data_IF_549696780281
#
_entry.id   IF_549696780281
#
_cell.length_a   1.000
_cell.length_b   1.000
_cell.length_c   1.000
_cell.angle_alpha   90.00
_cell.angle_beta   90.00
_cell.angle_gamma   90.00
#
_symmetry.space_group_name_H-M   'P 1'
#
loop_
_entity.id
_entity.type
_entity.pdbx_description
1 polymer ?
#
# COMPACT_ATOMS: atom_id res chain seq x y z
N UNK A 1 32.06 -45.43 6.71
CA UNK A 1 32.11 -45.13 5.42
C UNK A 1 32.64 -43.29 5.84
N UNK A 2 34.09 -43.20 5.39
CA UNK A 2 34.26 -42.03 5.25
C UNK A 2 34.43 -41.49 3.78
N UNK A 3 33.80 -40.80 3.38
CA UNK A 3 34.02 -40.22 1.37
C UNK A 3 34.78 -38.62 1.12
N UNK A 4 35.68 -39.16 1.01
CA UNK A 4 36.71 -38.22 1.26
C UNK A 4 37.23 -37.11 0.38
N UNK A 5 37.49 -36.16 1.05
CA UNK A 5 38.29 -34.68 0.32
C UNK A 5 39.05 -34.65 -0.97
N UNK A 6 38.98 -34.32 -1.91
CA UNK A 6 39.55 -34.16 -2.89
C UNK A 6 40.16 -32.91 -3.03
N UNK A 7 41.61 -32.43 -2.99
CA UNK A 7 41.96 -31.40 -3.21
C UNK A 7 43.09 -30.92 -4.59
N UNK A 8 42.17 -29.70 -5.11
CA UNK A 8 43.61 -29.67 -6.26
C UNK A 8 44.16 -28.77 -6.26
N UNK A 9 45.70 -28.65 -6.94
CA UNK A 9 46.81 -28.18 -6.60
C UNK A 9 47.19 -26.74 -6.88
N UNK A 10 47.96 -26.11 -6.46
CA UNK A 10 48.30 -24.85 -5.82
C UNK A 10 48.95 -24.13 -7.38
N UNK A 11 49.05 -23.11 -7.74
CA UNK A 11 49.82 -22.24 -8.81
C UNK A 11 50.08 -20.77 -8.18
N UNK A 12 51.62 -21.10 -8.19
CA UNK A 12 52.55 -19.98 -7.43
C UNK A 12 52.88 -18.93 -8.56
N UNK A 13 53.07 -17.50 -8.51
CA UNK A 13 52.58 -16.33 -9.34
C UNK A 13 54.19 -16.35 -10.22
N UNK A 14 53.68 -15.48 -11.04
CA UNK A 14 54.68 -14.85 -12.08
C UNK A 14 55.01 -13.10 -11.42
N UNK A 15 56.16 -12.92 -11.10
CA UNK A 15 55.96 -11.44 -10.97
C UNK A 15 57.59 -11.17 -12.04
N UNK A 16 57.48 -9.39 -12.44
CA UNK A 16 59.29 -8.86 -13.13
C UNK A 16 58.12 -7.82 -13.57
N UNK A 17 58.21 -6.13 -13.22
CA UNK A 17 59.74 -6.13 -12.66
C UNK A 17 59.89 -4.36 -12.71
N UNK A 18 59.77 -3.43 -11.55
CA UNK A 18 60.01 -1.80 -11.27
C UNK A 18 60.44 -0.89 -12.61
N UNK A 19 60.13 0.02 -12.27
CA UNK A 19 60.79 1.22 -12.55
C UNK A 19 60.51 2.59 -11.97
N UNK A 20 61.06 2.92 -10.95
CA UNK A 20 61.17 3.95 -10.21
C UNK A 20 62.05 5.20 -10.78
N UNK A 21 61.46 6.90 -10.85
CA UNK A 21 62.07 7.58 -10.60
C UNK A 21 60.65 8.69 -10.78
N UNK A 22 60.92 9.41 -9.24
CA UNK A 22 61.26 10.49 -8.52
C UNK A 22 60.89 12.14 -9.29
N UNK A 23 60.21 12.31 -7.91
CA UNK A 23 60.01 13.83 -7.55
C UNK A 23 59.94 15.24 -8.89
N UNK A 24 58.80 16.14 -8.31
CA UNK A 24 58.84 17.71 -8.30
C UNK A 24 57.76 18.12 -7.51
N UNK A 25 57.88 18.87 -6.28
CA UNK A 25 57.54 19.89 -5.59
C UNK A 25 56.02 19.98 -5.37
N UNK A 26 55.90 20.22 -3.73
CA UNK A 26 54.44 20.40 -3.05
C UNK A 26 53.60 21.98 -4.15
N UNK A 27 52.44 22.70 -3.56
CA UNK A 27 52.42 22.85 -1.74
C UNK A 27 51.40 22.24 -1.15
N UNK A 28 51.22 22.03 0.56
CA UNK A 28 50.44 21.56 1.35
C UNK A 28 49.35 23.00 1.24
N UNK A 29 47.90 22.53 1.36
CA UNK A 29 47.13 23.81 1.32
C UNK A 29 45.92 22.79 2.40
N UNK A 30 46.25 23.19 3.77
CA UNK A 30 44.74 23.18 4.56
C UNK A 30 43.34 22.43 4.62
N UNK A 31 43.73 21.70 5.77
CA UNK A 31 42.77 21.25 6.01
C UNK A 31 41.68 21.62 6.49
N UNK A 32 40.14 21.82 5.89
CA UNK A 32 39.12 22.83 6.32
C UNK A 32 38.02 22.25 4.61
N UNK A 33 37.34 21.45 4.53
CA UNK A 33 35.73 21.46 4.39
C UNK A 33 35.62 20.13 3.16
N UNK A 34 35.12 19.13 4.22
CA UNK A 34 34.48 18.30 3.76
C UNK A 34 33.51 18.29 2.57
N UNK A 35 33.68 18.61 2.09
CA UNK A 35 32.64 19.01 0.56
C UNK A 35 31.43 17.69 1.03
N UNK A 36 30.56 18.06 1.29
CA UNK A 36 28.76 17.18 1.36
C UNK A 36 28.52 16.58 -0.06
N UNK A 37 29.56 16.07 -0.84
CA UNK A 37 28.85 15.66 -2.23
C UNK A 37 28.07 14.22 -1.88
N UNK A 38 27.82 13.80 -1.16
CA UNK A 38 27.00 12.65 -0.86
C UNK A 38 25.12 13.40 0.31
N UNK A 39 25.62 14.12 0.57
CA UNK A 39 24.38 14.70 1.40
C UNK A 39 22.86 15.18 0.13
N UNK A 40 23.09 15.00 -0.93
CA UNK A 40 21.57 14.92 -1.96
C UNK A 40 20.82 13.82 -1.69
N UNK A 41 21.66 12.51 -1.01
CA UNK A 41 21.13 11.27 -2.19
C UNK A 41 19.96 10.67 -1.03
N UNK A 42 19.21 11.52 0.27
CA UNK A 42 17.99 10.98 0.80
C UNK A 42 16.91 10.76 0.08
N UNK A 43 16.81 11.71 -0.83
CA UNK A 43 15.26 12.07 -1.53
C UNK A 43 15.80 12.12 -2.96
N UNK A 44 15.38 10.47 -4.16
CA UNK A 44 15.80 10.36 -4.88
C UNK A 44 14.46 11.01 -5.99
N UNK A 45 13.94 12.33 -5.11
CA UNK A 45 12.96 13.14 -6.33
C UNK A 45 13.97 14.04 -6.89
N UNK A 46 14.60 14.28 -6.57
CA UNK A 46 15.26 15.79 -7.40
C UNK A 46 15.61 16.25 -8.45
N UNK A 47 16.53 14.91 -9.18
CA UNK A 47 16.95 14.90 -10.32
C UNK A 47 15.59 14.89 -11.66
N UNK A 48 15.00 13.86 -11.48
CA UNK A 48 13.63 13.29 -12.72
C UNK A 48 13.13 14.86 -12.17
N UNK A 49 12.98 15.52 -11.67
CA UNK A 49 11.58 16.55 -11.18
C UNK A 49 12.10 17.79 -11.84
N UNK A 50 13.84 17.89 -12.12
CA UNK A 50 14.23 18.94 -12.50
C UNK A 50 14.44 18.47 -14.29
N UNK A 51 14.79 17.30 -14.21
CA UNK A 51 14.28 17.05 -15.44
C UNK A 51 12.85 17.06 -16.86
N UNK A 52 11.91 16.83 -15.67
CA UNK A 52 10.48 16.86 -16.33
C UNK A 52 10.18 18.29 -16.19
N UNK A 53 10.95 18.89 -15.25
CA UNK A 53 10.44 20.66 -15.19
C UNK A 53 11.34 21.07 -16.63
N UNK A 54 12.45 20.80 -16.87
CA UNK A 54 13.02 21.26 -18.12
C UNK A 54 12.25 20.86 -19.33
N UNK A 55 11.79 19.87 -19.36
CA UNK A 55 10.78 18.95 -20.94
C UNK A 55 9.55 19.93 -20.85
N UNK A 56 8.99 20.03 -19.64
CA UNK A 56 7.55 20.64 -19.57
C UNK A 56 7.86 22.31 -20.15
N UNK A 57 9.20 23.32 -20.41
CA UNK A 57 9.00 24.39 -20.27
C UNK A 57 10.39 24.39 -21.52
N UNK A 58 10.49 23.91 -22.01
CA UNK A 58 11.76 23.65 -23.19
C UNK A 58 10.90 24.49 -24.29
N UNK A 59 9.76 25.24 -24.57
CA UNK A 59 9.11 25.46 -25.63
C UNK A 59 9.30 27.08 -25.04
N UNK A 60 9.24 27.63 -23.93
CA UNK A 60 9.46 28.99 -23.76
C UNK A 60 10.58 29.64 -23.21
N UNK A 61 11.73 28.89 -23.11
CA UNK A 61 13.19 29.03 -22.45
C UNK A 61 13.77 28.47 -23.14
N UNK A 62 15.26 28.47 -23.45
CA UNK A 62 16.22 27.84 -24.24
C UNK A 62 16.63 26.44 -23.08
N UNK A 63 16.78 25.34 -23.42
CA UNK A 63 17.19 24.19 -22.59
C UNK A 63 18.69 24.82 -22.21
N UNK A 64 19.20 25.32 -22.45
CA UNK A 64 20.77 25.70 -22.13
C UNK A 64 20.97 26.66 -20.75
N UNK A 65 19.76 27.69 -20.64
CA UNK A 65 19.15 28.81 -19.74
C UNK A 65 18.56 27.19 -18.40
N UNK A 66 17.73 26.79 -19.06
CA UNK A 66 16.50 25.93 -17.98
C UNK A 66 17.84 24.64 -17.21
N UNK A 67 18.57 23.99 -18.09
CA UNK A 67 19.67 23.07 -17.61
C UNK A 67 20.64 24.20 -16.76
N UNK A 68 21.24 25.23 -17.27
CA UNK A 68 21.97 25.75 -16.03
C UNK A 68 21.85 26.02 -14.64
N UNK A 69 20.16 27.36 -14.69
CA UNK A 69 19.36 27.76 -13.62
C UNK A 69 18.85 26.14 -12.37
N UNK A 70 18.98 25.02 -13.17
CA UNK A 70 18.35 23.59 -12.85
C UNK A 70 19.64 22.76 -12.07
N UNK A 71 20.80 23.05 -12.34
CA UNK A 71 21.91 22.66 -12.35
C UNK A 71 22.05 21.38 -12.62
N UNK A 72 21.69 21.28 -14.31
CA UNK A 72 21.71 19.93 -14.41
C UNK A 72 22.12 19.92 -15.77
N UNK A 73 23.53 18.50 -16.16
CA UNK A 73 23.77 18.98 -17.45
C UNK A 73 22.83 18.70 -18.42
N UNK A 74 23.09 19.36 -19.90
CA UNK A 74 22.51 19.46 -21.35
C UNK A 74 22.82 17.97 -21.09
N UNK A 75 23.66 17.08 -21.03
CA UNK A 75 23.50 15.56 -21.75
C UNK A 75 22.90 14.84 -20.99
N UNK A 76 22.90 15.37 -19.06
CA UNK A 76 21.35 14.24 -19.17
C UNK A 76 20.42 14.36 -18.85
N UNK A 77 19.83 15.98 -19.88
CA UNK A 77 18.51 16.31 -20.46
C UNK A 77 18.26 15.24 -21.61
N UNK A 78 19.14 15.52 -22.57
CA UNK A 78 19.22 14.79 -23.66
C UNK A 78 19.37 13.21 -23.81
N UNK A 79 19.37 12.85 -22.64
CA UNK A 79 19.42 11.26 -21.93
C UNK A 79 18.15 11.46 -21.55
N UNK A 80 17.54 11.83 -20.58
CA UNK A 80 16.17 11.87 -20.26
C UNK A 80 15.21 11.68 -21.74
N UNK A 81 15.55 12.36 -22.42
CA UNK A 81 14.63 12.56 -23.95
C UNK A 81 15.00 11.46 -24.53
N UNK A 82 15.88 10.87 -24.55
CA UNK A 82 15.95 9.52 -25.27
C UNK A 82 15.98 8.52 -24.39
N UNK A 83 15.50 8.17 -22.69
CA UNK A 83 15.20 7.18 -22.30
C UNK A 83 13.63 6.73 -22.79
N UNK A 84 13.96 5.30 -23.67
CA UNK A 84 12.67 4.73 -23.88
C UNK A 84 12.15 4.18 -22.50
N UNK A 85 10.55 3.80 -22.50
CA UNK A 85 9.89 3.69 -21.53
C UNK A 85 10.52 2.21 -21.69
N UNK A 86 11.21 2.06 -19.73
CA UNK A 86 11.79 1.20 -19.02
C UNK A 86 10.83 0.03 -18.71
N UNK A 87 11.28 -0.95 -18.82
CA UNK A 87 10.23 -2.44 -18.41
C UNK A 87 9.76 -2.61 -17.17
N UNK A 88 10.34 -1.69 -16.38
CA UNK A 88 9.47 -1.42 -15.23
C UNK A 88 7.93 -0.26 -15.45
N UNK A 89 8.57 0.96 -16.59
CA UNK A 89 7.64 1.75 -16.44
C UNK A 89 6.37 1.05 -17.22
N UNK A 90 6.71 0.61 -18.19
CA UNK A 90 5.83 -1.01 -19.01
C UNK A 90 5.11 -1.58 -18.27
N UNK A 91 5.83 -2.35 -17.07
CA UNK A 91 5.24 -3.63 -16.66
C UNK A 91 3.81 -2.66 -15.33
N UNK A 92 4.51 -1.28 -14.56
CA UNK A 92 3.85 -0.78 -13.95
C UNK A 92 1.91 -0.14 -14.83
N UNK A 93 2.08 0.53 -15.86
CA UNK A 93 1.13 0.72 -16.37
C UNK A 93 0.10 -0.67 -16.97
N UNK A 94 0.97 -1.65 -16.89
CA UNK A 94 0.38 -2.67 -17.10
C UNK A 94 -0.50 -3.30 -15.95
N UNK A 95 -0.04 -3.35 -14.94
CA UNK A 95 -1.14 -3.53 -13.51
C UNK A 95 -1.76 -2.62 -13.48
N UNK A 96 -1.51 -0.95 -13.51
CA UNK A 96 -2.66 -0.62 -13.51
C UNK A 96 -3.66 -0.50 -13.88
N UNK A 97 -3.79 -0.72 -15.14
CA UNK A 97 -4.76 -0.99 -16.53
C UNK A 97 -5.37 -2.43 -15.51
N UNK A 98 -5.04 -3.45 -15.55
CA UNK A 98 -5.57 -4.63 -15.16
C UNK A 98 -6.39 -4.26 -13.37
N UNK A 99 -5.74 -3.01 -12.91
CA UNK A 99 -6.28 -2.83 -11.56
C UNK A 99 -7.60 -1.99 -12.04
N UNK A 100 -7.46 -1.32 -13.08
CA UNK A 100 -8.66 -0.92 -13.42
C UNK A 100 -9.39 -0.85 -14.31
N UNK A 101 -10.00 -2.44 -15.33
CA UNK A 101 -10.13 -3.31 -15.54
C UNK A 101 -11.31 -3.91 -14.45
N UNK A 102 -10.37 -4.90 -13.15
CA UNK A 102 -10.85 -5.52 -12.06
C UNK A 102 -12.11 -4.80 -11.59
N UNK A 103 -11.37 -3.25 -10.93
CA UNK A 103 -12.56 -2.06 -10.31
C UNK A 103 -13.83 -1.95 -11.11
N UNK A 104 -13.38 -2.14 -12.39
CA UNK A 104 -14.88 -1.80 -13.23
C UNK A 104 -15.93 -2.99 -13.46
N UNK A 105 -15.01 -3.76 -12.72
CA UNK A 105 -16.56 -5.15 -13.03
C UNK A 105 -17.13 -5.18 -11.71
N UNK A 106 -18.73 -5.25 -12.16
CA UNK A 106 -19.59 -5.47 -10.87
C UNK A 106 -19.14 -6.45 -9.71
N UNK A 107 -19.34 -5.63 -8.54
CA UNK A 107 -19.03 -6.28 -6.83
C UNK A 107 -17.56 -6.32 -7.00
N UNK A 108 -16.38 -5.39 -7.75
CA UNK A 108 -14.89 -5.58 -7.45
C UNK A 108 -15.16 -3.43 -6.63
N UNK A 109 -15.87 -2.98 -6.83
CA UNK A 109 -15.91 -1.64 -6.46
C UNK A 109 -15.00 -1.83 -4.81
N UNK A 110 -15.90 -2.39 -4.31
CA UNK A 110 -15.42 -2.20 -2.67
C UNK A 110 -14.33 -3.18 -2.43
N UNK A 111 -13.14 -3.49 -3.40
CA UNK A 111 -11.73 -4.19 -3.08
C UNK A 111 -10.88 -3.07 -2.84
N UNK A 112 -10.45 -3.13 -2.01
CA UNK A 112 -8.74 -2.94 -1.69
C UNK A 112 -7.96 -3.70 -1.89
N UNK A 113 -6.29 -2.87 -1.89
CA UNK A 113 -5.37 -3.58 -2.14
C UNK A 113 -4.61 -5.05 -1.64
N UNK A 114 -5.27 -5.41 -0.90
CA UNK A 114 -5.17 -6.94 -0.50
C UNK A 114 -5.87 -7.91 -1.61
N UNK A 115 -7.41 -7.30 -1.53
CA UNK A 115 -8.31 -8.09 -2.46
C UNK A 115 -7.75 -8.21 -3.96
N UNK A 116 -7.66 -6.74 -4.51
CA UNK A 116 -7.50 -6.56 -5.52
C UNK A 116 -6.06 -7.39 -6.19
N UNK A 117 -4.88 -7.29 -5.14
CA UNK A 117 -4.11 -8.55 -5.53
C UNK A 117 -3.93 -9.90 -5.46
N UNK A 118 -4.85 -10.30 -4.57
CA UNK A 118 -5.22 -11.74 -4.86
C UNK A 118 -5.69 -12.24 -6.49
N UNK A 119 -6.77 -11.01 -7.12
CA UNK A 119 -7.30 -10.91 -7.96
C UNK A 119 -6.71 -10.67 -9.18
N UNK A 120 -5.25 -9.99 -9.15
CA UNK A 120 -4.41 -10.31 -10.19
C UNK A 120 -3.90 -11.08 -10.22
N UNK A 121 -3.19 -12.19 -9.25
CA UNK A 121 -2.98 -13.22 -9.23
C UNK A 121 -3.50 -13.90 -9.84
N UNK A 122 -4.92 -14.04 -9.65
CA UNK A 122 -6.33 -15.35 -10.15
C UNK A 122 -5.79 -14.86 -11.60
N UNK A 123 -5.63 -13.84 -12.15
CA UNK A 123 -5.79 -13.09 -13.47
C UNK A 123 -4.29 -13.46 -14.34
N UNK A 124 -3.26 -14.51 -13.42
CA UNK A 124 -2.19 -14.32 -13.93
C UNK A 124 -0.87 -13.66 -14.26
N UNK A 125 -1.43 -12.27 -13.49
CA UNK A 125 -0.39 -11.19 -13.41
C UNK A 125 0.28 -11.23 -11.67
N UNK A 126 1.50 -10.97 -11.93
CA UNK A 126 2.39 -11.40 -10.92
C UNK A 126 3.06 -10.04 -10.84
N UNK A 127 2.54 -9.75 -9.39
CA UNK A 127 3.02 -8.09 -9.06
C UNK A 127 2.97 -8.32 -6.88
N UNK A 128 3.62 -7.81 -6.66
CA UNK A 128 3.67 -7.22 -5.23
C UNK A 128 2.80 -6.63 -4.92
N UNK A 129 1.90 -7.23 -3.77
CA UNK A 129 0.95 -6.33 -2.91
C UNK A 129 1.35 -4.72 -2.63
N UNK A 130 2.79 -4.43 -2.77
CA UNK A 130 3.04 -2.69 -2.35
C UNK A 130 2.69 -2.26 -3.76
N UNK A 131 3.35 -3.14 -4.72
CA UNK A 131 3.01 -2.49 -5.92
C UNK A 131 1.43 -1.96 -6.29
N UNK A 132 0.67 -2.96 -5.93
CA UNK A 132 -0.52 -2.84 -6.27
C UNK A 132 -1.09 -1.78 -5.58
N UNK A 133 -1.01 -1.51 -4.01
CA UNK A 133 -1.52 -0.57 -3.41
C UNK A 133 -0.86 0.78 -3.59
N UNK A 134 0.33 0.93 -4.13
CA UNK A 134 0.94 2.29 -4.80
C UNK A 134 0.26 2.34 -6.19
N UNK A 135 0.14 1.26 -7.06
CA UNK A 135 -0.43 2.22 -8.31
C UNK A 135 -1.96 2.78 -7.90
N UNK A 136 -2.69 1.64 -7.16
CA UNK A 136 -4.31 2.44 -6.86
C UNK A 136 -3.92 4.07 -5.64
N UNK A 137 -3.01 4.09 -5.44
CA UNK A 137 -2.78 5.26 -4.77
C UNK A 137 -2.29 6.62 -5.77
N UNK A 138 -1.92 5.78 -6.88
CA UNK A 138 -1.51 7.05 -8.28
C UNK A 138 -2.73 6.97 -9.00
N UNK A 139 -3.62 6.07 -9.16
CA UNK A 139 -4.54 6.15 -9.39
C UNK A 139 -5.89 6.75 -9.17
N UNK A 140 -5.83 6.87 -7.91
CA UNK A 140 -7.13 7.26 -6.92
C UNK A 140 -8.19 6.57 -6.77
N UNK A 141 -7.85 5.22 -7.38
CA UNK A 141 -8.76 3.78 -6.94
C UNK A 141 -8.19 3.84 -5.08
N UNK A 142 -10.13 3.58 -5.03
CA UNK A 142 -10.22 2.86 -3.11
C UNK A 142 -11.23 2.11 -3.05
N UNK A 143 -10.84 0.90 -2.46
CA UNK A 143 -12.15 0.30 -1.92
C UNK A 143 -13.51 0.98 -1.57
N UNK A 144 -14.70 1.22 -2.05
CA UNK A 144 -15.92 1.98 -2.36
C UNK A 144 -16.52 0.82 -0.69
N UNK A 145 -16.39 1.58 0.77
CA UNK A 145 -17.17 0.97 1.88
C UNK A 145 -18.54 1.17 2.24
N UNK A 146 -19.26 0.47 1.68
CA UNK A 146 -20.83 0.67 2.64
C UNK A 146 -20.90 1.05 3.80
N UNK A 147 -21.41 2.52 3.86
CA UNK A 147 -21.34 2.90 5.41
C UNK A 147 -22.40 1.92 5.80
N UNK A 148 -22.18 1.51 7.63
CA UNK A 148 -23.13 0.83 7.92
C UNK A 148 -23.92 1.24 8.50
N UNK A 149 -25.39 0.78 7.70
CA UNK A 149 -26.75 1.36 8.27
C UNK A 149 -26.62 0.82 9.93
N UNK A 150 -26.41 1.84 10.51
CA UNK A 150 -26.73 1.52 12.33
C UNK A 150 -28.04 2.59 12.89
N UNK A 151 -28.89 1.62 12.46
CA UNK A 151 -30.34 2.94 13.59
C UNK A 151 -29.79 2.77 15.00
N UNK A 152 -29.62 3.65 15.30
CA UNK A 152 -29.15 4.16 17.19
C UNK A 152 -30.57 4.15 17.60
N UNK A 153 -30.81 3.04 18.19
CA UNK A 153 -32.58 2.65 18.86
C UNK A 153 -32.62 2.80 20.03
N UNK A 154 -30.64 2.91 20.66
CA UNK A 154 -30.96 3.27 22.43
C UNK A 154 -29.88 4.02 22.34
N UNK A 155 -29.91 4.90 23.43
CA UNK A 155 -29.00 5.36 23.66
C UNK A 155 -28.01 4.91 25.59
N UNK A 156 -27.63 4.05 25.45
CA UNK A 156 -26.73 3.51 26.34
C UNK A 156 -26.23 3.74 27.42
N UNK A 157 -26.25 5.89 26.84
CA UNK A 157 -25.42 6.83 28.06
C UNK A 157 -26.96 7.76 28.31
N UNK A 158 -27.54 7.43 29.19
CA UNK A 158 -28.68 7.97 30.31
C UNK A 158 -28.13 7.90 31.38
N UNK A 159 -29.02 9.04 32.03
CA UNK A 159 -28.74 9.13 33.16
C UNK A 159 -30.40 8.53 34.07
N UNK A 160 -31.13 7.75 33.38
CA UNK A 160 -32.24 6.91 33.57
C UNK A 160 -31.82 5.78 34.63
N UNK A 161 -32.48 5.31 35.61
CA UNK A 161 -32.53 4.02 36.23
C UNK A 161 -32.42 2.85 35.71
N UNK A 162 -31.25 1.92 35.36
CA UNK A 162 -31.47 0.50 34.95
C UNK A 162 -31.93 -0.54 35.91
N UNK A 163 -33.21 -1.62 35.23
CA UNK A 163 -33.51 -2.37 35.80
C UNK A 163 -32.58 -3.29 36.25
N UNK A 164 -32.50 -4.31 37.49
CA UNK A 164 -31.34 -5.04 37.97
C UNK A 164 -31.47 -6.21 36.34
N UNK A 165 -30.03 -6.60 36.56
CA UNK A 165 -30.21 -8.06 35.60
C UNK A 165 -30.72 -9.39 36.72
N UNK A 166 -31.64 -9.16 36.48
CA UNK A 166 -32.07 -10.58 37.54
C UNK A 166 -31.52 -11.87 36.48
N UNK A 167 -31.65 -12.25 35.67
CA UNK A 167 -31.34 -13.26 35.05
C UNK A 167 -30.03 -13.63 35.11
N UNK A 168 -29.05 -12.86 34.59
CA UNK A 168 -27.28 -12.78 35.40
C UNK A 168 -26.81 -13.89 34.31
N UNK A 169 -27.00 -14.04 33.00
CA UNK A 169 -26.55 -14.79 32.12
C UNK A 169 -26.73 -16.19 32.44
N UNK A 170 -27.80 -16.72 33.20
CA UNK A 170 -28.48 -18.15 33.89
C UNK A 170 -29.34 -18.05 33.49
N UNK A 171 -28.97 -19.14 31.84
CA UNK A 171 -30.47 -19.38 30.87
C UNK A 171 -31.31 -20.86 31.41
N UNK A 172 -30.52 -21.34 32.13
CA UNK A 172 -31.54 -22.81 32.51
C UNK A 172 -33.00 -22.33 33.23
N UNK A 173 -33.48 -23.41 32.76
CA UNK A 173 -35.10 -23.20 33.40
C UNK A 173 -35.51 -24.92 33.19
N UNK A 174 -35.90 -24.61 34.75
CA UNK A 174 -36.80 -26.16 34.98
C UNK A 174 -38.26 -26.11 34.24
N UNK A 175 -39.26 -25.33 34.18
CA UNK A 175 -40.08 -25.28 33.73
C UNK A 175 -40.35 -24.35 32.41
N UNK A 176 -41.51 -24.25 32.22
CA UNK A 176 -42.19 -23.46 31.01
C UNK A 176 -42.70 -22.24 32.06
N UNK A 177 -43.17 -20.98 31.71
CA UNK A 177 -42.96 -19.68 32.00
C UNK A 177 -42.55 -19.07 33.13
N UNK A 178 -40.75 -19.53 33.31
CA UNK A 178 -40.10 -19.06 34.26
C UNK A 178 -39.44 -17.72 33.61
N UNK A 179 -38.82 -17.89 32.34
CA UNK A 179 -37.80 -17.08 31.65
C UNK A 179 -38.33 -16.66 29.98
N UNK A 180 -38.82 -15.27 29.69
CA UNK A 180 -39.29 -15.20 28.46
C UNK A 180 -37.99 -14.13 28.03
N UNK A 181 -37.72 -14.58 26.46
CA UNK A 181 -36.71 -13.67 26.07
C UNK A 181 -37.69 -13.07 24.91
N UNK A 182 -37.10 -11.68 25.00
CA UNK A 182 -37.58 -10.53 23.35
C UNK A 182 -36.78 -10.20 22.93
N UNK A 183 -37.14 -9.86 21.38
CA UNK A 183 -36.68 -9.13 20.31
C UNK A 183 -37.36 -7.61 19.74
N UNK A 184 -36.74 -7.10 19.35
CA UNK A 184 -37.51 -6.43 18.67
C UNK A 184 -36.66 -6.49 17.18
N UNK A 185 -37.32 -6.67 16.10
CA UNK A 185 -36.93 -6.59 14.58
C UNK A 185 -37.82 -5.54 13.66
N UNK A 186 -36.80 -4.96 12.78
CA UNK A 186 -37.36 -4.04 11.72
C UNK A 186 -37.88 -4.84 10.50
N UNK A 187 -38.91 -5.29 10.05
CA UNK A 187 -39.49 -5.75 8.66
C UNK A 187 -39.44 -4.43 7.51
N UNK A 188 -38.60 -4.15 6.63
CA UNK A 188 -38.74 -3.11 5.81
C UNK A 188 -40.25 -4.11 4.49
N UNK A 189 -41.04 -3.20 4.16
CA UNK A 189 -41.89 -3.31 3.30
C UNK A 189 -42.10 -2.21 2.32
N UNK A 190 -42.88 -1.96 1.63
CA UNK A 190 -43.34 -1.15 0.32
C UNK A 190 -43.29 0.16 0.90
N UNK A 191 -44.25 0.14 2.18
CA UNK A 191 -44.94 1.57 2.05
C UNK A 191 -44.18 2.19 3.68
N UNK A 192 -43.08 1.82 4.28
CA UNK A 192 -42.18 1.91 5.05
C UNK A 192 -41.26 1.00 5.99
N UNK A 193 -40.97 1.34 7.27
CA UNK A 193 -40.53 -0.13 8.16
C UNK A 193 -41.32 -0.39 9.18
N UNK A 194 -42.07 -1.68 9.81
CA UNK A 194 -42.44 -2.51 10.47
C UNK A 194 -42.04 -3.00 12.22
N UNK A 195 -42.30 -2.81 12.66
CA UNK A 195 -41.95 -3.20 14.10
C UNK A 195 -42.49 -4.44 13.96
N UNK A 196 -41.60 -5.54 14.74
CA UNK A 196 -41.62 -7.10 15.02
C UNK A 196 -41.49 -7.10 16.27
N UNK A 197 -42.17 -7.31 17.66
CA UNK A 197 -41.43 -7.86 18.92
C UNK A 197 -42.09 -9.54 18.46
N UNK A 198 -41.42 -10.17 19.33
CA UNK A 198 -41.30 -11.94 19.65
C UNK A 198 -40.76 -11.96 20.91
N UNK A 199 -41.97 -12.82 21.75
CA UNK A 199 -42.08 -13.57 22.93
C UNK A 199 -41.67 -14.88 22.68
N UNK A 200 -40.10 -15.28 23.28
CA UNK A 200 -39.86 -16.45 23.18
C UNK A 200 -40.15 -17.12 24.80
N UNK A 201 -40.80 -18.18 25.10
CA UNK A 201 -40.75 -18.62 26.10
C UNK A 201 -38.89 -19.81 26.31
N UNK A 202 -38.73 -19.11 27.67
CA UNK A 202 -36.86 -20.31 27.07
C UNK A 202 -37.07 -21.50 27.10
N UNK A 203 -37.59 -21.79 27.90
CA UNK A 203 -37.70 -23.69 28.00
C UNK A 203 -38.62 -24.41 27.11
N UNK A 204 -39.66 -23.95 26.63
CA UNK A 204 -40.03 -24.73 25.61
C UNK A 204 -39.61 -24.50 24.20
N UNK A 205 -38.97 -23.33 24.29
CA UNK A 205 -38.91 -22.49 22.32
C UNK A 205 -39.90 -22.77 21.72
N UNK A 206 -40.95 -22.32 22.30
CA UNK A 206 -42.39 -21.59 21.50
C UNK A 206 -42.58 -20.35 21.39
N UNK A 207 -43.40 -19.45 21.02
CA UNK A 207 -43.34 -18.25 20.41
C UNK A 207 -44.72 -18.01 21.18
N UNK A 208 -44.89 -17.20 22.42
CA UNK A 208 -46.15 -16.88 23.08
C UNK A 208 -46.74 -15.51 23.01
N UNK A 209 -45.68 -14.92 21.53
CA UNK A 209 -46.79 -14.14 21.41
C UNK A 209 -45.55 -12.94 20.33
#
# INVERSE_FOLDING_TARGET
MKKGHFQPPRRQPVGRGRVEAALLGGPTTQDGTRHFRKSDGVLRQRKQLRLKFIDKHRDRWPIAVLCRTLEVSRAAYYRFTHLDVTATETKQTQITRAIQEVHLEKHFDAYGSPRMHRELIIRGIECCRNTVAKCMRITGIQANRRTKFRISTTDSNHDQPIAPNLLNQNFSTETIDQVWLTDITYIPTKEGFTYLCAFVDLHSRKIIG
#
